data_IF_449803142391
#
_entry.id   IF_449803142391
#
_cell.length_a   1.000
_cell.length_b   1.000
_cell.length_c   1.000
_cell.angle_alpha   90.00
_cell.angle_beta   90.00
_cell.angle_gamma   90.00
#
_symmetry.space_group_name_H-M   'P 1'
#
loop_
_entity.id
_entity.type
_entity.pdbx_description
1 polymer ?
#
# COMPACT_ATOMS: atom_id res chain seq x y z
N UNK A 1 -19.24 -1.96 -23.58
CA UNK A 1 -18.46 -1.41 -22.78
C UNK A 1 -18.44 -1.02 -21.90
N UNK A 2 -17.60 -2.00 -20.41
CA UNK A 2 -17.31 -2.45 -19.70
C UNK A 2 -16.34 -0.99 -18.82
N UNK A 3 -17.18 0.10 -17.97
CA UNK A 3 -16.50 0.83 -17.20
C UNK A 3 -15.50 0.42 -16.56
N UNK A 4 -14.08 0.53 -16.42
CA UNK A 4 -13.28 0.30 -15.93
C UNK A 4 -13.38 1.21 -14.08
N UNK A 5 -14.15 1.13 -13.33
CA UNK A 5 -14.81 1.55 -12.26
C UNK A 5 -13.93 2.29 -11.52
N UNK A 6 -12.87 1.68 -11.44
CA UNK A 6 -11.55 1.67 -10.32
C UNK A 6 -10.20 1.43 -10.69
N UNK A 7 -9.19 2.67 -11.69
CA UNK A 7 -8.05 2.97 -11.97
C UNK A 7 -7.67 3.53 -10.66
N UNK A 8 -6.73 2.74 -9.86
CA UNK A 8 -5.37 3.48 -9.03
C UNK A 8 -4.39 2.99 -9.66
N UNK A 9 -3.50 4.25 -9.70
CA UNK A 9 -1.87 4.24 -10.10
C UNK A 9 -1.20 3.77 -8.80
N UNK A 10 0.13 3.26 -9.84
CA UNK A 10 1.17 2.73 -8.04
C UNK A 10 1.45 4.27 -7.82
N UNK A 11 1.04 4.99 -7.90
CA UNK A 11 1.58 6.54 -7.05
C UNK A 11 0.28 6.11 -5.91
N UNK A 12 -1.09 6.11 -6.66
CA UNK A 12 -2.09 6.52 -5.62
C UNK A 12 -2.07 5.16 -4.54
N UNK A 13 -1.57 4.32 -4.56
CA UNK A 13 -1.30 2.67 -4.02
C UNK A 13 -0.26 3.46 -2.88
N UNK A 14 0.93 3.67 -3.03
CA UNK A 14 2.00 4.21 -2.59
C UNK A 14 1.60 4.94 -1.14
N UNK A 15 0.92 6.32 -1.91
CA UNK A 15 0.14 7.23 -1.18
C UNK A 15 -1.13 7.09 0.10
N UNK A 16 -1.22 6.11 -0.22
CA UNK A 16 -2.28 5.09 0.94
C UNK A 16 -1.59 4.88 1.81
N UNK A 17 -0.54 3.52 1.21
CA UNK A 17 0.37 2.71 2.15
C UNK A 17 0.46 3.70 3.00
N UNK A 18 1.53 4.86 2.36
CA UNK A 18 2.09 5.83 3.29
C UNK A 18 1.44 6.14 4.39
N UNK A 19 0.99 6.74 4.19
CA UNK A 19 -0.72 7.27 5.09
C UNK A 19 -1.16 6.62 6.38
N UNK A 20 -1.05 5.20 6.38
CA UNK A 20 -1.65 4.04 6.82
C UNK A 20 -0.37 4.27 7.86
N UNK A 21 0.71 3.62 7.60
CA UNK A 21 2.09 3.70 7.77
C UNK A 21 2.22 4.64 8.54
N UNK A 22 2.03 6.10 8.28
CA UNK A 22 2.33 6.90 8.82
C UNK A 22 1.55 7.24 10.14
N UNK A 23 0.10 6.84 10.23
CA UNK A 23 -0.43 6.75 11.32
C UNK A 23 0.03 5.39 12.31
N UNK A 24 -0.06 4.26 12.12
CA UNK A 24 0.41 3.43 12.92
C UNK A 24 1.80 3.99 13.49
N UNK A 25 2.72 4.40 12.72
CA UNK A 25 4.01 5.43 13.45
C UNK A 25 3.81 5.85 14.70
N UNK A 26 3.58 6.92 14.23
CA UNK A 26 2.53 8.18 14.93
C UNK A 26 1.23 7.32 16.12
N UNK A 27 0.84 6.70 16.23
CA UNK A 27 -0.06 5.93 17.24
C UNK A 27 0.26 4.20 17.41
N UNK A 28 1.10 4.08 17.54
CA UNK A 28 1.20 2.62 17.99
C UNK A 28 0.60 1.62 18.68
N UNK A 29 -0.13 2.14 19.51
CA UNK A 29 -1.10 1.55 20.56
C UNK A 29 -2.76 2.08 19.75
N UNK A 30 -2.67 1.97 18.38
CA UNK A 30 -4.10 2.00 17.65
C UNK A 30 -4.16 1.62 16.55
N UNK A 31 -3.68 0.38 16.50
CA UNK A 31 -3.19 -0.40 15.32
C UNK A 31 -4.29 -1.00 14.55
N UNK A 32 -5.58 -1.21 15.56
CA UNK A 32 -6.54 -1.96 15.57
C UNK A 32 -7.67 -1.15 14.54
N UNK A 33 -7.32 0.67 14.82
CA UNK A 33 -8.09 1.84 14.09
C UNK A 33 -7.90 1.91 12.57
N UNK A 34 -6.20 0.63 12.24
CA UNK A 34 -6.16 0.97 10.87
C UNK A 34 -6.50 -0.35 10.29
N UNK A 35 -7.27 -0.02 9.42
CA UNK A 35 -7.94 -1.02 8.15
C UNK A 35 -6.89 -1.66 7.64
N UNK A 36 -6.75 -3.24 7.29
CA UNK A 36 -6.18 -3.64 6.75
C UNK A 36 -6.41 -3.46 5.49
N UNK A 37 -5.88 -3.26 4.48
CA UNK A 37 -5.33 -2.62 3.32
C UNK A 37 -5.23 -3.89 2.13
N UNK A 38 -6.16 -4.12 1.41
CA UNK A 38 -6.07 -5.26 -0.04
C UNK A 38 -5.46 -4.85 -1.25
N UNK A 39 -4.35 -5.24 -1.46
CA UNK A 39 -4.07 -4.95 -3.16
C UNK A 39 -4.11 -5.90 -3.95
N UNK A 40 -5.23 -5.11 -4.92
CA UNK A 40 -5.48 -6.03 -6.03
C UNK A 40 -4.68 -5.76 -7.72
N UNK A 41 -5.09 -6.57 -8.39
CA UNK A 41 -4.51 -6.35 -9.80
C UNK A 41 -4.06 -8.00 -10.45
N UNK A 42 -4.21 -7.42 -12.27
CA UNK A 42 -3.89 -8.66 -12.52
C UNK A 42 -2.81 -9.35 -12.14
N UNK A 43 -2.40 -10.52 -12.19
CA UNK A 43 -0.75 -10.99 -12.74
C UNK A 43 0.17 -10.18 -13.02
N UNK A 44 1.04 -10.07 -12.76
CA UNK A 44 2.20 -9.75 -13.47
C UNK A 44 2.09 -7.92 -13.61
N UNK A 45 1.24 -7.65 -12.90
CA UNK A 45 0.95 -5.67 -12.73
C UNK A 45 2.10 -5.22 -11.77
N UNK A 46 2.58 -5.76 -11.34
CA UNK A 46 3.64 -4.91 -9.85
C UNK A 46 3.44 -5.08 -8.94
N UNK A 47 2.35 -4.99 -8.30
CA UNK A 47 1.93 -5.29 -7.00
C UNK A 47 2.74 -5.07 -6.00
N UNK A 48 3.48 -6.72 -6.14
CA UNK A 48 4.74 -6.82 -4.89
C UNK A 48 5.93 -5.67 -4.82
N UNK A 49 5.93 -5.13 -6.86
CA UNK A 49 7.07 -4.02 -6.57
C UNK A 49 6.65 -2.36 -6.16
N UNK A 50 5.31 -2.44 -5.95
CA UNK A 50 4.98 -1.29 -5.70
C UNK A 50 5.29 -1.25 -4.30
N UNK A 51 5.24 -2.62 -3.22
CA UNK A 51 5.05 -2.37 -1.86
C UNK A 51 6.73 -2.32 -1.36
N UNK A 52 7.51 -3.24 -2.39
CA UNK A 52 9.18 -3.27 -2.15
C UNK A 52 9.55 -2.09 -2.63
N UNK A 53 9.58 -1.25 -3.64
CA UNK A 53 10.02 0.01 -3.10
C UNK A 53 9.75 0.57 -2.38
N UNK A 54 8.27 0.89 -2.10
CA UNK A 54 7.76 2.02 -0.87
C UNK A 54 8.48 1.64 0.55
N UNK A 55 8.75 0.40 0.48
CA UNK A 55 9.70 -0.38 2.10
C UNK A 55 10.83 0.32 1.49
N UNK A 56 11.34 0.45 0.19
CA UNK A 56 13.17 0.63 0.31
C UNK A 56 12.72 2.03 0.42
N UNK A 57 12.70 2.85 -0.36
CA UNK A 57 11.95 4.32 0.10
C UNK A 57 11.56 4.62 1.57
N UNK A 58 11.53 4.08 2.40
CA UNK A 58 10.80 4.41 3.84
C UNK A 58 11.85 3.76 4.90
N UNK A 59 12.99 3.00 4.30
CA UNK A 59 14.20 1.85 4.98
C UNK A 59 13.23 1.03 5.94
N UNK A 60 12.13 0.49 5.57
CA UNK A 60 11.67 -0.59 6.05
C UNK A 60 12.39 -2.32 5.74
N UNK A 61 12.63 -2.71 6.71
CA UNK A 61 12.77 -4.40 5.89
C UNK A 61 11.59 -4.59 5.71
N UNK A 62 11.40 -5.29 3.86
CA UNK A 62 10.12 -6.24 3.90
C UNK A 62 10.41 -7.39 4.36
N UNK A 63 9.10 -8.37 4.88
CA UNK A 63 9.99 -9.55 5.43
C UNK A 63 8.36 -10.18 3.93
N UNK A 64 8.59 -11.38 3.31
CA UNK A 64 8.22 -11.75 2.22
C UNK A 64 8.09 -13.33 2.31
#
# INVERSE_FOLDING_TARGET
MSHSIYSSTATDVKALIKSQLDLLWRQPDSSEQVAPLMLWGAPGVGKSTVVRELCHELNIQFID
#
